data_IF_694244328940
#
_entry.id   IF_694244328940
#
_cell.length_a   1.000
_cell.length_b   1.000
_cell.length_c   1.000
_cell.angle_alpha   90.00
_cell.angle_beta   90.00
_cell.angle_gamma   90.00
#
_symmetry.space_group_name_H-M   'P 1'
#
loop_
_entity.id
_entity.type
_entity.pdbx_description
1 polymer ?
#
# COMPACT_ATOMS: atom_id res chain seq x y z
N UNK A 1 -1.57 10.32 9.94
CA UNK A 1 -1.35 11.70 9.89
C UNK A 1 -0.39 12.16 8.87
N UNK A 2 0.45 11.57 9.11
CA UNK A 2 1.90 12.32 7.90
C UNK A 2 1.19 12.15 6.30
N UNK A 3 1.38 11.15 5.64
CA UNK A 3 1.15 11.17 4.50
C UNK A 3 -0.29 11.63 4.33
N UNK A 4 -1.77 11.69 4.78
CA UNK A 4 -2.77 12.55 4.71
C UNK A 4 -2.46 14.24 4.63
N UNK A 5 -1.12 14.86 5.79
CA UNK A 5 -0.92 16.05 5.60
C UNK A 5 0.38 16.39 4.26
N UNK A 6 1.02 15.50 3.76
CA UNK A 6 1.86 15.46 2.55
C UNK A 6 0.73 15.86 1.41
N UNK A 7 -0.71 14.94 1.49
CA UNK A 7 -1.40 15.12 0.23
C UNK A 7 -1.98 16.49 0.58
N UNK A 8 -2.53 17.35 1.61
CA UNK A 8 -3.00 18.09 1.93
C UNK A 8 -2.30 19.50 1.00
N UNK A 9 -1.24 19.43 1.66
CA UNK A 9 0.03 20.00 0.98
C UNK A 9 0.41 20.34 -0.58
N UNK A 10 0.12 19.11 -0.92
CA UNK A 10 0.31 18.91 -2.93
C UNK A 10 -0.85 19.43 -3.30
N UNK A 11 -1.88 19.27 -2.36
CA UNK A 11 -3.33 19.46 -3.60
C UNK A 11 -3.45 21.27 -3.30
N UNK A 12 -2.88 21.80 -2.93
CA UNK A 12 -2.57 23.83 -2.84
C UNK A 12 -1.60 23.77 -4.07
N UNK A 13 -0.63 23.26 -4.52
CA UNK A 13 -0.18 23.06 -6.09
C UNK A 13 1.39 24.28 -5.51
N UNK A 14 2.08 24.81 -6.04
CA UNK A 14 2.99 25.15 -5.84
C UNK A 14 2.79 26.72 -5.38
N UNK A 15 3.15 26.31 -4.30
CA UNK A 15 2.59 27.42 -3.80
C UNK A 15 3.56 28.43 -2.15
N UNK A 16 5.00 28.45 -2.31
CA UNK A 16 5.50 29.26 -1.35
C UNK A 16 6.21 30.32 -2.87
N UNK A 17 6.76 31.00 -2.10
CA UNK A 17 6.88 32.21 -2.97
C UNK A 17 7.86 32.00 -3.97
N UNK A 18 8.52 31.00 -4.26
CA UNK A 18 9.65 30.29 -5.21
C UNK A 18 8.84 29.40 -6.24
N UNK A 19 7.51 29.15 -6.30
CA UNK A 19 7.12 28.82 -7.19
C UNK A 19 7.21 26.95 -7.16
N UNK A 20 7.36 26.19 -6.07
CA UNK A 20 8.21 24.76 -6.39
C UNK A 20 6.96 24.00 -5.97
N UNK A 21 6.77 22.64 -6.71
CA UNK A 21 6.00 21.79 -6.71
C UNK A 21 6.60 21.08 -5.35
N UNK A 22 4.86 21.01 -4.41
CA UNK A 22 5.41 20.54 -2.82
C UNK A 22 5.64 18.52 -3.59
N UNK A 23 6.37 17.71 -2.69
CA UNK A 23 6.76 16.64 -2.10
C UNK A 23 5.10 15.89 -1.98
N UNK A 24 5.18 14.70 -3.00
CA UNK A 24 4.42 13.89 -2.54
C UNK A 24 4.88 12.66 -1.92
N UNK A 25 6.24 12.38 -1.81
CA UNK A 25 6.53 11.04 -0.95
C UNK A 25 8.50 12.15 -0.08
N UNK A 26 8.04 11.38 0.96
CA UNK A 26 9.27 11.93 2.02
C UNK A 26 9.51 10.56 2.80
N UNK A 27 10.92 10.26 3.22
CA UNK A 27 11.23 8.96 3.74
C UNK A 27 12.23 9.44 4.73
N UNK A 28 12.58 8.71 5.67
CA UNK A 28 13.92 8.98 6.40
C UNK A 28 13.89 10.08 7.55
N UNK A 29 14.68 10.82 7.92
CA UNK A 29 14.84 11.77 8.95
C UNK A 29 14.32 13.21 8.19
N UNK A 30 14.21 13.23 6.93
CA UNK A 30 13.37 13.95 5.72
C UNK A 30 12.31 14.13 6.04
N UNK A 31 11.05 13.24 6.25
CA UNK A 31 9.80 13.03 6.53
C UNK A 31 9.58 13.62 8.02
N UNK A 32 10.66 12.99 9.20
CA UNK A 32 10.20 13.84 10.17
C UNK A 32 10.30 14.61 10.66
N UNK A 33 11.82 15.64 10.02
CA UNK A 33 11.40 17.12 10.29
C UNK A 33 10.36 17.78 9.21
N UNK A 34 10.34 16.96 8.29
CA UNK A 34 9.08 17.66 7.80
C UNK A 34 7.55 17.73 8.42
N UNK A 35 7.46 16.33 9.44
CA UNK A 35 6.00 15.81 9.88
C UNK A 35 6.01 17.13 11.36
N UNK A 36 7.16 17.22 12.22
CA UNK A 36 7.65 17.65 13.30
C UNK A 36 6.96 20.09 12.80
N UNK A 37 7.82 19.93 11.29
CA UNK A 37 7.53 21.65 11.16
C UNK A 37 6.10 22.14 10.78
N UNK A 38 5.50 20.68 10.22
CA UNK A 38 3.83 21.01 10.14
C UNK A 38 3.38 20.56 11.54
N UNK A 39 3.33 20.65 12.64
CA UNK A 39 2.81 20.20 13.50
C UNK A 39 2.53 18.94 13.97
N UNK A 40 2.86 17.88 13.05
CA UNK A 40 2.48 16.67 12.99
C UNK A 40 3.19 16.02 14.55
N UNK A 41 2.33 15.11 15.63
CA UNK A 41 3.71 14.80 16.49
C UNK A 41 4.36 13.72 15.77
N UNK A 42 5.93 13.91 15.94
CA UNK A 42 6.75 13.24 15.92
C UNK A 42 7.61 12.41 17.07
N UNK A 43 7.59 11.04 17.13
CA UNK A 43 8.02 10.28 18.29
C UNK A 43 9.63 11.07 18.39
N UNK A 44 10.04 11.73 19.87
CA UNK A 44 11.29 11.90 20.32
C UNK A 44 12.17 10.51 20.72
N UNK A 45 11.58 9.56 20.89
CA UNK A 45 12.21 8.52 21.31
C UNK A 45 11.72 7.31 19.75
N UNK A 46 12.91 7.00 19.05
CA UNK A 46 11.99 6.05 18.48
C UNK A 46 12.03 4.64 18.90
N UNK A 47 12.47 4.02 20.05
CA UNK A 47 12.08 2.95 20.85
C UNK A 47 10.57 3.24 21.67
N UNK A 48 9.52 4.76 21.30
CA UNK A 48 8.69 4.44 21.96
C UNK A 48 7.36 3.50 21.24
N UNK A 49 7.84 3.17 20.02
CA UNK A 49 6.86 1.91 19.32
C UNK A 49 7.43 0.85 19.33
N UNK A 50 8.25 0.86 20.15
CA UNK A 50 8.65 -0.82 20.36
C UNK A 50 7.92 -1.57 21.92
N UNK A 51 7.04 -2.75 21.09
CA UNK A 51 7.00 -3.41 22.16
C UNK A 51 7.40 -4.33 22.85
N UNK A 52 7.24 -5.23 24.20
CA UNK A 52 8.33 -6.22 24.74
C UNK A 52 7.57 -7.83 23.52
N UNK A 53 6.21 -7.71 23.12
CA UNK A 53 6.05 -8.25 22.05
C UNK A 53 7.17 -8.40 20.98
N UNK A 54 7.44 -7.33 20.15
CA UNK A 54 7.92 -6.91 19.16
C UNK A 54 9.42 -7.41 18.94
N UNK A 55 9.96 -6.97 20.21
CA UNK A 55 11.10 -7.73 21.25
C UNK A 55 11.62 -9.12 21.20
N UNK A 56 10.21 -9.51 21.61
CA UNK A 56 10.84 -11.23 21.82
C UNK A 56 10.02 -11.90 20.41
N UNK A 57 9.36 -11.26 19.54
CA UNK A 57 9.11 -11.60 17.92
C UNK A 57 10.78 -11.83 17.22
N UNK A 58 11.06 -10.41 17.61
CA UNK A 58 12.61 -10.16 17.03
C UNK A 58 13.13 -10.93 17.22
N UNK A 59 13.91 -11.38 18.43
CA UNK A 59 14.87 -12.29 18.51
C UNK A 59 14.67 -13.87 18.21
N UNK A 60 13.57 -14.04 18.24
CA UNK A 60 13.07 -15.89 17.48
C UNK A 60 13.34 -15.25 15.79
N UNK A 61 13.10 -14.11 15.29
CA UNK A 61 13.09 -13.98 13.66
C UNK A 61 14.73 -14.12 13.43
N UNK A 62 15.50 -13.28 14.29
CA UNK A 62 17.10 -13.88 14.02
C UNK A 62 17.32 -15.19 14.59
N UNK A 63 17.17 -15.64 15.25
CA UNK A 63 18.01 -17.15 15.96
C UNK A 63 17.25 -17.76 14.43
N UNK A 64 16.23 -18.14 14.00
CA UNK A 64 15.63 -18.43 12.74
C UNK A 64 16.17 -17.78 11.00
N UNK A 65 17.01 -16.95 11.12
CA UNK A 65 17.08 -16.32 10.10
C UNK A 65 18.79 -16.23 9.95
N UNK A 66 19.40 -16.33 11.20
CA UNK A 66 21.08 -16.58 11.47
C UNK A 66 21.39 -17.19 12.59
N UNK A 67 21.02 -18.38 12.24
CA UNK A 67 21.41 -19.29 13.54
C UNK A 67 22.95 -19.17 13.63
N UNK A 68 22.99 -19.13 15.25
CA UNK A 68 24.93 -19.70 15.61
C UNK A 68 26.04 -20.42 15.23
N UNK A 69 24.97 -21.57 13.85
CA UNK A 69 26.37 -22.36 13.62
C UNK A 69 26.39 -22.84 12.14
N UNK A 70 27.09 -23.28 11.64
CA UNK A 70 27.12 -23.40 10.15
C UNK A 70 26.32 -24.19 9.71
N UNK A 71 25.10 -24.29 9.55
CA UNK A 71 24.25 -25.08 8.93
C UNK A 71 23.76 -24.35 7.84
N UNK A 72 23.64 -24.89 7.02
CA UNK A 72 23.06 -24.19 5.67
C UNK A 72 21.47 -23.95 6.15
N UNK A 73 20.83 -23.07 5.66
CA UNK A 73 19.56 -22.98 5.95
C UNK A 73 18.45 -23.81 5.32
N UNK A 74 17.79 -24.47 6.00
CA UNK A 74 17.16 -25.56 5.35
C UNK A 74 15.79 -25.05 4.59
N UNK A 75 16.35 -25.23 2.92
CA UNK A 75 16.02 -24.73 1.84
C UNK A 75 14.28 -25.37 1.64
N UNK A 76 14.21 -26.12 2.71
CA UNK A 76 12.84 -26.74 2.54
C UNK A 76 11.15 -26.43 3.23
N UNK A 77 11.36 -25.01 3.71
CA UNK A 77 10.10 -24.36 4.43
C UNK A 77 10.44 -23.11 4.56
N UNK A 78 9.66 -22.79 3.17
CA UNK A 78 9.57 -20.75 3.04
C UNK A 78 9.46 -20.11 4.41
N UNK A 79 10.46 -19.54 5.33
CA UNK A 79 10.13 -19.11 6.88
C UNK A 79 8.79 -18.21 6.53
N UNK A 80 7.64 -18.76 7.57
CA UNK A 80 6.51 -17.95 7.91
C UNK A 80 6.68 -16.53 8.01
N UNK A 81 8.28 -15.84 8.71
CA UNK A 81 8.36 -14.61 8.65
C UNK A 81 8.07 -13.80 7.72
N UNK A 82 8.14 -13.81 6.45
CA UNK A 82 7.70 -13.66 4.97
C UNK A 82 6.18 -12.88 5.28
N UNK A 83 5.84 -13.98 5.77
CA UNK A 83 3.99 -14.14 6.30
C UNK A 83 3.21 -13.32 6.88
N UNK A 84 3.79 -13.03 8.06
CA UNK A 84 3.59 -11.86 9.14
C UNK A 84 3.94 -10.63 8.40
N UNK A 85 2.96 -10.06 8.09
CA UNK A 85 2.28 -8.75 7.15
C UNK A 85 1.61 -7.91 8.27
N UNK A 86 2.02 -7.06 8.74
CA UNK A 86 1.46 -5.64 9.88
C UNK A 86 1.41 -4.52 8.78
N UNK A 87 0.16 -4.94 7.73
CA UNK A 87 -0.20 -4.00 6.99
C UNK A 87 -1.89 -3.56 7.17
N UNK A 88 -2.36 -2.49 6.99
CA UNK A 88 -3.86 -2.35 7.57
C UNK A 88 -4.32 -1.27 6.35
N UNK A 89 -5.51 -1.71 5.60
CA UNK A 89 -6.03 -0.72 4.33
C UNK A 89 -7.20 -0.31 4.78
N UNK A 90 -7.44 1.07 4.47
CA UNK A 90 -9.49 1.59 4.42
C UNK A 90 -9.34 1.65 2.84
N UNK A 91 -10.92 2.11 2.57
CA UNK A 91 -11.48 2.48 1.18
C UNK A 91 -12.69 3.31 1.46
N UNK A 92 -12.64 4.22 1.07
CA UNK A 92 -14.53 4.95 1.30
C UNK A 92 -14.58 6.02 -0.27
N UNK A 93 -15.82 5.74 0.23
CA UNK A 93 -17.07 7.19 -0.77
C UNK A 93 -17.39 7.44 -0.34
N UNK A 94 -17.36 8.91 -0.27
CA UNK A 94 -18.52 9.90 0.44
C UNK A 94 -19.64 9.94 -0.37
N UNK A 95 -20.60 11.14 0.29
CA UNK A 95 -22.19 10.67 -0.32
C UNK A 95 -21.79 11.87 -1.64
N UNK A 96 -21.20 12.39 -1.58
CA UNK A 96 -20.46 13.36 -3.28
C UNK A 96 -19.97 12.54 -4.47
N UNK A 97 -19.74 11.35 -3.70
CA UNK A 97 -19.19 10.19 -4.65
C UNK A 97 -17.33 10.80 -4.80
N UNK A 98 -17.03 11.41 -3.73
CA UNK A 98 -15.50 11.10 -3.63
C UNK A 98 -15.08 10.27 -2.94
N UNK A 99 -13.95 9.09 -4.06
CA UNK A 99 -13.25 8.47 -3.07
C UNK A 99 -11.51 8.41 -2.52
N UNK A 100 -11.27 8.30 -1.64
CA UNK A 100 -10.36 7.85 -0.92
C UNK A 100 -10.03 6.42 -0.50
N UNK A 101 -8.55 6.57 -0.75
CA UNK A 101 -8.02 5.02 -0.22
C UNK A 101 -6.46 5.36 0.77
N UNK A 102 -6.28 4.43 1.71
CA UNK A 102 -4.96 4.54 2.48
C UNK A 102 -4.48 3.40 2.90
N UNK A 103 -3.27 3.49 2.88
CA UNK A 103 -2.71 1.88 3.50
C UNK A 103 -1.63 2.13 4.41
N UNK A 104 -0.85 1.91 5.28
CA UNK A 104 -0.35 1.79 6.30
C UNK A 104 0.13 0.40 6.91
N UNK A 105 1.78 0.28 6.48
CA UNK A 105 2.30 -0.86 6.93
C UNK A 105 3.98 -0.66 7.83
N UNK A 106 3.94 -1.86 8.72
CA UNK A 106 5.57 -1.66 9.02
C UNK A 106 6.31 -2.63 8.39
N UNK A 107 6.12 -3.44 7.06
CA UNK A 107 6.93 -3.88 6.13
C UNK A 107 7.19 -5.31 6.73
N UNK A 108 8.05 -5.81 5.91
CA UNK A 108 8.00 -7.40 6.06
C UNK A 108 9.43 -7.27 7.90
N UNK A 109 9.07 -8.38 8.52
CA UNK A 109 10.40 -8.79 9.41
C UNK A 109 11.78 -8.45 9.06
N UNK A 110 12.70 -8.19 9.93
CA UNK A 110 14.07 -7.71 9.63
C UNK A 110 14.44 -6.98 8.35
N UNK A 111 13.73 -6.49 7.52
CA UNK A 111 14.06 -5.85 6.21
C UNK A 111 15.49 -4.62 6.83
N UNK A 112 15.67 -4.51 5.63
CA UNK A 112 17.20 -3.68 5.65
C UNK A 112 16.50 -2.71 5.51
N UNK A 113 17.25 -1.38 6.58
CA UNK A 113 17.10 -0.46 6.87
C UNK A 113 16.98 0.40 5.40
N UNK A 114 15.66 1.45 5.26
CA UNK A 114 15.10 2.26 4.21
C UNK A 114 14.16 1.59 3.08
N UNK A 115 13.95 0.43 3.12
CA UNK A 115 12.92 -0.24 2.61
C UNK A 115 11.52 0.50 2.41
N UNK A 116 11.28 1.17 2.04
CA UNK A 116 9.82 1.88 2.38
C UNK A 116 8.43 1.86 0.88
N UNK A 117 7.63 2.27 1.09
CA UNK A 117 6.32 2.51 0.21
C UNK A 117 6.58 3.37 -1.20
N UNK A 118 5.62 3.08 -1.77
CA UNK A 118 6.08 3.07 -3.48
C UNK A 118 4.31 3.58 -3.56
N UNK A 119 4.04 4.80 -4.66
CA UNK A 119 2.88 5.27 -4.83
C UNK A 119 2.48 4.34 -6.14
N UNK A 120 0.96 4.41 -5.94
CA UNK A 120 0.33 3.05 -6.89
C UNK A 120 0.18 1.95 -6.40
N UNK A 121 0.76 1.27 -5.27
CA UNK A 121 1.36 -0.40 -5.41
C UNK A 121 0.19 -0.22 -4.36
N UNK A 122 0.20 0.16 -3.31
CA UNK A 122 -0.29 -0.46 -2.03
C UNK A 122 -1.79 0.17 -1.70
N UNK A 123 -1.96 1.31 -2.69
CA UNK A 123 -3.32 1.66 -2.45
C UNK A 123 -3.82 3.05 -3.81
N UNK A 124 -5.16 3.41 -3.92
CA UNK A 124 -5.25 3.71 -5.46
C UNK A 124 -6.35 4.40 -5.21
N UNK A 125 -6.59 5.98 -5.30
CA UNK A 125 -8.01 6.40 -5.70
C UNK A 125 -8.22 7.27 -6.96
N UNK A 126 -9.25 7.43 -7.48
CA UNK A 126 -9.69 7.90 -8.52
C UNK A 126 -11.05 7.72 -9.24
N UNK A 127 -11.44 9.40 -9.50
CA UNK A 127 -12.40 9.64 -10.48
C UNK A 127 -12.51 9.25 -11.74
N UNK A 128 -12.51 8.66 -12.90
CA UNK A 128 -12.22 8.63 -14.48
C UNK A 128 -13.54 8.79 -14.98
N UNK A 129 -13.44 9.76 -15.95
CA UNK A 129 -14.54 10.26 -17.23
C UNK A 129 -13.95 9.11 -18.10
N UNK A 130 -14.47 7.88 -18.52
CA UNK A 130 -13.68 6.91 -19.76
C UNK A 130 -14.54 7.54 -20.86
N UNK A 131 -15.57 8.15 -21.12
CA UNK A 131 -16.52 8.62 -21.93
C UNK A 131 -16.77 10.26 -22.48
N UNK A 132 -16.74 10.45 -23.48
CA UNK A 132 -17.09 12.35 -23.23
C UNK A 132 -18.52 12.04 -23.12
N UNK A 133 -19.24 12.42 -21.74
CA UNK A 133 -20.77 12.87 -21.45
C UNK A 133 -20.92 11.25 -20.80
N UNK A 134 -20.04 10.79 -20.34
CA UNK A 134 -20.61 9.46 -19.40
C UNK A 134 -19.92 10.26 -18.10
N UNK A 135 -21.16 9.82 -17.07
CA UNK A 135 -20.51 10.03 -15.58
C UNK A 135 -19.60 9.55 -15.15
N UNK A 136 -18.27 9.98 -14.17
CA UNK A 136 -17.55 9.27 -14.17
C UNK A 136 -17.09 7.84 -13.50
N UNK A 137 -16.80 6.82 -12.99
CA UNK A 137 -16.43 5.65 -12.72
C UNK A 137 -15.88 6.21 -11.66
N UNK A 138 -15.95 6.21 -10.12
CA UNK A 138 -15.38 6.17 -8.96
C UNK A 138 -14.90 4.93 -8.34
N UNK A 139 -13.45 4.97 -8.24
CA UNK A 139 -12.68 3.62 -7.93
C UNK A 139 -12.12 4.02 -6.23
N UNK A 140 -11.56 3.03 -5.36
CA UNK A 140 -10.95 3.41 -4.69
C UNK A 140 -10.42 1.88 -4.03
N UNK A 141 -9.13 1.97 -3.85
CA UNK A 141 -8.31 0.56 -3.57
C UNK A 141 -7.28 0.57 -2.53
N UNK A 142 -7.65 -0.08 -1.91
CA UNK A 142 -6.25 -0.75 -0.76
C UNK A 142 -5.72 -1.99 -0.67
N UNK A 143 -4.38 -2.18 -0.49
CA UNK A 143 -4.04 -3.56 -0.79
C UNK A 143 -3.18 -3.84 -0.04
N UNK A 144 -2.61 -5.39 0.75
CA UNK A 144 -1.63 -5.95 1.55
C UNK A 144 -1.59 -7.34 1.02
N UNK A 145 -0.31 -7.77 1.38
CA UNK A 145 0.44 -8.51 0.42
C UNK A 145 1.61 -8.69 0.59
N UNK A 146 2.82 -9.05 0.21
CA UNK A 146 3.99 -9.13 -0.12
C UNK A 146 4.18 -8.26 -1.37
N UNK A 147 4.80 -6.83 -0.17
CA UNK A 147 5.32 -5.42 -0.79
C UNK A 147 5.96 -5.94 -2.43
N UNK A 148 7.19 -6.21 -2.20
CA UNK A 148 7.84 -6.38 -3.94
C UNK A 148 6.98 -7.00 -4.49
N UNK A 149 6.36 -8.08 -4.90
CA UNK A 149 5.06 -8.65 -5.70
C UNK A 149 4.09 -7.78 -6.25
N UNK A 150 3.42 -6.48 -4.84
CA UNK A 150 2.78 -5.65 -5.57
C UNK A 150 2.94 -4.20 -6.18
N UNK A 151 4.34 -3.93 -6.06
CA UNK A 151 5.06 -3.25 -6.16
C UNK A 151 5.14 -3.72 -7.83
N UNK A 152 5.69 -4.81 -8.50
CA UNK A 152 6.13 -5.14 -9.20
C UNK A 152 4.64 -5.20 -10.57
N UNK A 153 3.58 -5.21 -9.98
CA UNK A 153 2.48 -5.24 -10.49
C UNK A 153 1.58 -3.81 -10.43
N UNK A 154 1.89 -3.01 -9.76
CA UNK A 154 1.16 -1.86 -9.56
C UNK A 154 -0.11 -2.10 -9.13
N UNK A 155 -0.27 -3.50 -8.17
CA UNK A 155 -1.62 -3.77 -7.58
C UNK A 155 -2.63 -2.66 -7.70
N UNK A 156 -2.68 -1.88 -6.49
CA UNK A 156 -3.80 -1.15 -6.28
C UNK A 156 -4.44 -1.00 -7.61
N UNK A 157 -3.19 0.43 -8.40
CA UNK A 157 -3.36 1.01 -9.06
C UNK A 157 -4.40 0.20 -10.42
N UNK A 158 -3.84 -1.21 -10.73
CA UNK A 158 -4.21 -1.88 -12.00
C UNK A 158 -5.56 -2.44 -11.69
N UNK A 159 -6.36 -2.89 -10.30
CA UNK A 159 -7.05 -3.37 -10.13
C UNK A 159 -8.18 -1.90 -10.27
N UNK A 160 -7.68 -0.79 -9.71
CA UNK A 160 -8.97 0.18 -9.92
C UNK A 160 -9.27 0.91 -10.99
N UNK A 161 -8.36 0.36 -11.68
CA UNK A 161 -8.54 1.13 -13.42
C UNK A 161 -8.83 0.12 -14.09
N UNK A 162 -9.21 -1.20 -14.02
CA UNK A 162 -9.78 -1.83 -14.73
C UNK A 162 -11.44 -1.86 -15.51
N UNK A 163 -11.57 -2.36 -16.93
CA UNK A 163 -12.62 -1.93 -17.06
C UNK A 163 -14.08 -2.96 -16.68
N UNK A 164 -15.41 -2.46 -17.15
CA UNK A 164 -16.11 -3.82 -16.77
C UNK A 164 -16.66 -3.35 -15.22
N UNK A 165 -17.81 -4.55 -14.84
CA UNK A 165 -17.59 -4.79 -14.05
C UNK A 165 -17.11 -5.24 -12.00
N UNK A 166 -17.49 -4.94 -11.03
CA UNK A 166 -16.34 -5.11 -10.17
C UNK A 166 -16.01 -6.30 -9.89
N UNK A 167 -16.88 -6.99 -9.86
CA UNK A 167 -16.21 -8.97 -9.67
C UNK A 167 -15.45 -8.82 -11.05
N UNK A 168 -15.54 -9.74 -12.29
CA UNK A 168 -14.35 -9.26 -13.06
C UNK A 168 -13.55 -8.56 -13.19
N UNK A 169 -13.42 -7.20 -13.26
CA UNK A 169 -12.59 -7.29 -12.75
C UNK A 169 -11.35 -6.98 -11.70
N UNK A 170 -12.25 -7.55 -10.28
CA UNK A 170 -11.43 -8.14 -9.23
C UNK A 170 -10.65 -9.56 -9.31
N UNK A 171 -11.57 -10.70 -10.27
CA UNK A 171 -10.97 -11.45 -11.16
C UNK A 171 -9.99 -11.59 -11.55
N UNK A 172 -10.24 -10.63 -12.82
CA UNK A 172 -9.06 -10.84 -13.68
C UNK A 172 -8.20 -10.22 -13.24
N UNK A 173 -8.00 -9.37 -12.21
CA UNK A 173 -6.65 -8.83 -11.80
C UNK A 173 -5.82 -9.80 -10.62
N UNK A 174 -6.49 -10.46 -10.30
CA UNK A 174 -5.92 -11.53 -9.39
C UNK A 174 -5.43 -12.47 -10.11
N UNK A 175 -6.22 -13.21 -11.35
CA UNK A 175 -5.87 -14.07 -12.15
C UNK A 175 -4.46 -13.51 -12.79
N UNK A 176 -4.40 -12.63 -13.15
CA UNK A 176 -3.17 -11.78 -13.95
C UNK A 176 -2.22 -11.65 -12.69
N UNK A 177 -2.44 -11.19 -11.69
CA UNK A 177 -1.37 -11.37 -10.64
C UNK A 177 -0.78 -12.48 -10.38
N UNK A 178 -1.83 -13.70 -10.44
CA UNK A 178 -1.02 -15.25 -10.15
C UNK A 178 -0.83 -15.83 -11.55
N UNK A 179 -0.78 -15.21 -12.63
CA UNK A 179 0.09 -16.14 -13.73
C UNK A 179 1.09 -14.87 -14.24
N UNK A 180 1.44 -13.74 -13.81
CA UNK A 180 2.42 -12.59 -14.67
C UNK A 180 3.54 -13.19 -14.24
N UNK A 181 4.57 -13.04 -15.56
CA UNK A 181 5.63 -13.26 -15.59
C UNK A 181 6.77 -12.27 -14.98
N UNK A 182 6.19 -11.31 -14.19
CA UNK A 182 6.92 -10.09 -14.01
C UNK A 182 7.19 -10.80 -11.93
N UNK A 183 6.08 -11.87 -11.55
CA UNK A 183 6.25 -12.78 -10.55
C UNK A 183 7.13 -13.91 -10.54
N UNK A 184 7.75 -14.13 -11.66
CA UNK A 184 8.25 -15.51 -11.85
C UNK A 184 9.39 -16.04 -10.92
N UNK A 185 9.96 -15.40 -10.15
CA UNK A 185 11.03 -15.11 -9.20
C UNK A 185 10.41 -15.53 -7.77
N UNK A 186 9.32 -15.75 -7.54
CA UNK A 186 8.40 -16.11 -6.22
C UNK A 186 7.33 -17.55 -6.68
N UNK A 187 8.10 -18.01 -5.68
CA UNK A 187 7.48 -19.34 -5.55
C UNK A 187 6.08 -19.08 -5.01
N UNK A 188 5.83 -18.74 -4.11
CA UNK A 188 4.63 -18.32 -3.49
C UNK A 188 3.64 -16.82 -3.80
N UNK A 189 2.57 -16.54 -4.29
CA UNK A 189 1.68 -15.24 -4.69
C UNK A 189 0.81 -14.69 -3.64
N UNK A 190 1.20 -13.75 -3.48
CA UNK A 190 0.36 -13.01 -1.96
C UNK A 190 -0.26 -11.66 -2.26
N UNK A 191 -1.09 -11.22 -2.30
CA UNK A 191 -1.82 -10.83 -2.03
C UNK A 191 -3.48 -10.64 -1.73
N UNK A 192 -3.47 -9.37 -1.24
CA UNK A 192 -5.69 -9.38 -0.58
C UNK A 192 -5.33 -7.79 -0.90
N UNK A 193 -6.86 -7.61 -1.26
CA UNK A 193 -7.38 -6.04 -1.83
C UNK A 193 -8.89 -6.06 -1.43
N UNK A 194 -8.70 -4.63 -0.96
CA UNK A 194 -10.32 -4.22 -0.79
C UNK A 194 -10.31 -2.91 -1.91
N UNK A 195 -11.08 -3.34 -3.13
CA UNK A 195 -12.37 -2.80 -3.58
C UNK A 195 -13.44 -1.99 -3.93
N UNK A 196 -13.66 -0.70 -3.69
CA UNK A 196 -14.87 0.22 -3.69
C UNK A 196 -14.80 0.65 -4.75
N UNK A 197 -15.63 0.59 -5.71
CA UNK A 197 -16.58 1.18 -6.75
C UNK A 197 -18.00 1.64 -6.74
N UNK A 198 -18.05 3.09 -7.20
CA UNK A 198 -19.55 3.47 -7.55
C UNK A 198 -19.45 3.63 -8.95
N UNK A 199 -20.59 2.61 -9.25
CA UNK A 199 -20.84 2.66 -11.04
C UNK A 199 -21.80 3.75 -11.11
N UNK A 200 -21.93 5.11 -11.69
CA UNK A 200 -23.19 6.22 -11.60
C UNK A 200 -24.17 5.45 -12.42
N UNK A 201 -24.33 4.35 -13.31
CA UNK A 201 -25.37 3.58 -13.99
C UNK A 201 -26.26 2.73 -12.90
N UNK A 202 -27.37 3.19 -12.14
CA UNK A 202 -28.94 3.31 -11.86
C UNK A 202 -29.39 1.66 -11.61
N UNK A 203 -29.35 1.45 -10.67
CA UNK A 203 -30.41 0.69 -10.20
C UNK A 203 -31.26 -0.20 -10.40
N UNK A 204 -30.64 -1.02 -11.60
CA UNK A 204 -30.69 -2.29 -11.73
C UNK A 204 -30.18 -3.51 -10.90
N UNK A 205 -30.84 -4.10 -9.52
CA UNK A 205 -30.42 -5.15 -9.06
C UNK A 205 -30.73 -6.16 -9.75
N UNK A 206 -29.92 -6.33 -10.78
CA UNK A 206 -29.54 -7.97 -11.28
C UNK A 206 -31.00 -8.88 -9.95
N UNK A 207 -32.10 -9.26 -11.15
CA UNK A 207 -33.49 -10.69 -10.71
C UNK A 207 -32.42 -11.25 -11.57
#
# INVERSE_FOLDING_TARGET
MAANAVLKAGSRGPSDGAGLVPPMLLVGDGADKWAAAHGIPTDADPRSKITEDALTRYAQYMDRAFPAGHGVPDDGGGSDIDSLQDTVGAVCIDASGAAAAGVSSGGIALKLPGRAAMFGCGCWAESRTVRAQAPPVVSACSVSGTGEQIMRTMLARDCARRPGDMFSALDECLAEFCETSALRAYTQRSAGLLLLRHDPDDGSTGK
#
